data_IF_155329671097
#
_entry.id   IF_155329671097
#
_cell.length_a   1.000
_cell.length_b   1.000
_cell.length_c   1.000
_cell.angle_alpha   90.00
_cell.angle_beta   90.00
_cell.angle_gamma   90.00
#
_symmetry.space_group_name_H-M   'P 1'
#
loop_
_entity.id
_entity.type
_entity.pdbx_description
1 polymer ?
#
# COMPACT_ATOMS: atom_id res chain seq x y z
N UNK A 1 -8.71 16.15 9.46
CA UNK A 1 -7.39 15.34 9.24
C UNK A 1 -7.75 14.14 8.13
N UNK A 2 -9.04 13.58 7.97
CA UNK A 2 -9.01 12.67 6.65
C UNK A 2 -8.58 12.76 5.35
N UNK A 3 -8.33 14.12 5.17
CA UNK A 3 -8.06 14.56 3.37
C UNK A 3 -7.01 14.05 3.05
N UNK A 4 -6.02 14.02 3.63
CA UNK A 4 -4.84 13.13 3.32
C UNK A 4 -4.55 11.69 2.56
N UNK A 5 -5.38 11.40 2.67
CA UNK A 5 -4.79 9.63 2.74
C UNK A 5 -5.21 9.35 1.27
N UNK A 6 -6.20 10.17 0.82
CA UNK A 6 -6.55 9.39 -0.21
C UNK A 6 -5.49 9.74 -2.14
N UNK A 7 -5.00 10.99 -1.71
CA UNK A 7 -4.03 11.58 -2.71
C UNK A 7 -1.81 10.70 -2.28
N UNK A 8 -1.82 10.03 -0.93
CA UNK A 8 -1.30 9.06 -1.40
C UNK A 8 -1.75 7.87 -1.64
N UNK A 9 -3.07 7.36 -1.25
CA UNK A 9 -3.50 6.37 -2.01
C UNK A 9 -3.64 6.17 -3.66
N UNK A 10 -3.92 7.34 -4.06
CA UNK A 10 -4.06 7.35 -5.65
C UNK A 10 -2.40 7.30 -6.45
N UNK A 11 -1.75 7.52 -5.49
CA UNK A 11 -0.23 7.78 -6.05
C UNK A 11 0.66 6.37 -6.28
N UNK A 12 0.16 5.63 -4.77
CA UNK A 12 0.77 4.52 -4.85
C UNK A 12 -0.11 3.47 -6.04
N UNK A 13 -1.39 3.59 -6.03
CA UNK A 13 -2.07 2.96 -7.42
C UNK A 13 -1.92 3.18 -8.31
N UNK A 14 -1.55 4.54 -9.04
CA UNK A 14 -0.95 4.63 -10.02
C UNK A 14 0.72 4.13 -10.04
N UNK A 15 1.52 3.93 -9.47
CA UNK A 15 2.89 3.29 -9.50
C UNK A 15 2.92 2.26 -9.28
N UNK A 16 1.95 1.39 -8.15
CA UNK A 16 1.85 -0.06 -8.26
C UNK A 16 0.86 -0.56 -9.56
N UNK A 17 -0.05 0.26 -10.24
CA UNK A 17 -0.26 -0.29 -11.97
C UNK A 17 0.63 -0.13 -12.82
N UNK A 18 1.74 0.94 -12.93
CA UNK A 18 3.06 1.18 -14.15
C UNK A 18 3.97 -0.26 -13.36
N UNK A 19 4.10 -0.68 -12.40
CA UNK A 19 5.07 -2.15 -11.96
C UNK A 19 4.53 -3.06 -12.25
N UNK A 20 2.91 -3.19 -12.16
CA UNK A 20 2.24 -4.24 -12.26
C UNK A 20 2.65 -4.76 -14.42
N UNK A 21 2.50 -3.77 -14.62
CA UNK A 21 3.45 -4.17 -16.52
C UNK A 21 3.88 -4.90 -16.50
N UNK A 22 5.12 -4.95 -15.78
CA UNK A 22 6.41 -5.37 -15.79
C UNK A 22 6.31 -6.57 -14.71
N UNK A 23 7.03 -7.50 -15.61
CA UNK A 23 7.05 -8.79 -14.76
C UNK A 23 8.34 -7.97 -13.23
N UNK A 24 9.28 -7.83 -13.80
CA UNK A 24 9.93 -7.69 -12.63
C UNK A 24 9.30 -6.52 -11.36
N UNK A 25 8.72 -5.57 -11.88
CA UNK A 25 7.95 -4.47 -10.84
C UNK A 25 6.38 -5.91 -9.93
N UNK A 26 6.02 -6.89 -10.49
CA UNK A 26 5.33 -7.41 -9.83
C UNK A 26 5.12 -7.41 -8.13
N UNK A 27 6.60 -7.53 -8.02
CA UNK A 27 7.17 -8.03 -6.30
C UNK A 27 6.88 -6.37 -5.82
N UNK A 28 7.03 -5.07 -6.50
CA UNK A 28 7.18 -4.03 -5.81
C UNK A 28 5.64 -3.41 -6.05
N UNK A 29 4.68 -3.65 -6.87
CA UNK A 29 3.69 -3.54 -7.24
C UNK A 29 2.57 -3.94 -5.77
N UNK A 30 2.77 -5.14 -5.74
CA UNK A 30 1.94 -5.66 -4.50
C UNK A 30 2.34 -5.06 -3.27
N UNK A 31 3.58 -4.30 -2.85
CA UNK A 31 3.45 -3.26 -1.50
C UNK A 31 2.87 -2.01 -1.81
N UNK A 32 2.88 -1.39 -3.42
CA UNK A 32 2.17 -0.88 -3.30
C UNK A 32 0.57 -0.39 -3.10
N UNK A 33 -0.24 -1.73 -3.62
CA UNK A 33 -1.03 -2.09 -3.05
C UNK A 33 -1.80 -2.46 -1.31
N UNK A 34 -0.62 -2.41 -0.66
CA UNK A 34 -0.62 -2.88 1.02
C UNK A 34 -0.84 -1.23 1.35
N UNK A 35 0.18 -0.14 0.54
CA UNK A 35 -0.03 1.24 1.38
C UNK A 35 -1.06 1.76 1.09
N UNK A 36 -1.81 1.27 -0.18
CA UNK A 36 -2.95 1.89 -0.75
C UNK A 36 -4.13 1.41 0.55
N UNK A 37 -4.31 0.27 0.72
CA UNK A 37 -5.46 0.07 2.37
C UNK A 37 -4.27 0.49 3.13
N UNK A 38 -3.44 1.08 3.66
CA UNK A 38 -2.99 1.62 4.82
C UNK A 38 -3.23 2.96 4.38
N UNK A 39 -2.87 3.82 3.49
CA UNK A 39 -3.44 5.36 3.17
C UNK A 39 -4.75 5.51 3.56
N UNK A 40 -5.94 4.85 2.28
CA UNK A 40 -6.96 4.59 3.54
C UNK A 40 -7.57 4.28 4.52
N UNK A 41 -7.03 3.13 5.16
CA UNK A 41 -7.42 2.64 6.41
C UNK A 41 -6.15 2.28 7.25
N UNK A 42 -5.69 3.37 7.83
CA UNK A 42 -4.29 3.47 8.95
C UNK A 42 -4.39 2.50 10.13
N UNK A 43 -5.62 2.29 10.44
CA UNK A 43 -5.92 1.71 11.51
C UNK A 43 -6.38 0.22 11.62
N UNK A 44 -6.38 -0.97 12.43
CA UNK A 44 -6.74 -2.19 12.33
C UNK A 44 -5.85 -3.17 12.00
N UNK A 45 -4.44 -3.00 12.13
CA UNK A 45 -3.36 -4.23 12.04
C UNK A 45 -2.98 -4.76 13.39
N UNK A 46 -3.56 -4.89 14.32
CA UNK A 46 -2.92 -5.40 15.12
C UNK A 46 -1.32 -6.33 15.09
N UNK A 47 -0.04 -5.69 15.60
CA UNK A 47 1.18 -6.08 15.46
C UNK A 47 1.47 -7.66 16.50
N UNK A 48 1.12 -8.47 15.83
CA UNK A 48 1.49 -10.04 16.50
C UNK A 48 2.98 -9.71 16.62
N UNK A 49 3.35 -9.13 17.79
CA UNK A 49 4.86 -10.32 18.41
C UNK A 49 4.96 -11.32 18.52
N UNK A 50 5.50 -12.05 17.79
CA UNK A 50 5.71 -13.36 18.50
C UNK A 50 6.47 -13.22 19.17
N UNK A 51 6.37 -14.20 20.43
CA UNK A 51 7.21 -14.35 21.78
C UNK A 51 7.65 -15.34 21.85
N UNK A 52 9.37 -14.68 22.23
CA UNK A 52 10.20 -15.34 21.84
C UNK A 52 10.95 -17.01 22.95
#
# INVERSE_FOLDING_TARGET
IVLFGWEIALSHLFWGAVLAITVVGLPFARQHFKLVTLALWPFGNDLVVPES
#
